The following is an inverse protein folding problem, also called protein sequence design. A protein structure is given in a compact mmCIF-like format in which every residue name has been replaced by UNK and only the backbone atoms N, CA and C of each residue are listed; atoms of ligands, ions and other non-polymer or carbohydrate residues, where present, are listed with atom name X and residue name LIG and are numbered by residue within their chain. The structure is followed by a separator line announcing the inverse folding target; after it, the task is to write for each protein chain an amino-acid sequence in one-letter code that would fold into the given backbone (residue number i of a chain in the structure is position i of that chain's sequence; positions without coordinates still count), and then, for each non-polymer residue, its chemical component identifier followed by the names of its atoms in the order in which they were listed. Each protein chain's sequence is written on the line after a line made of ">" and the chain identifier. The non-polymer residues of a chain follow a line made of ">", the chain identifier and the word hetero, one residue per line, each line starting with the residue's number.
data_IF_184041281986
#
_entry.id   IF_184041281986
#
_cell.length_a   1.000
_cell.length_b   1.000
_cell.length_c   1.000
_cell.angle_alpha   90.00
_cell.angle_beta   90.00
_cell.angle_gamma   90.00
#
_symmetry.space_group_name_H-M   'P 1'
#
loop_
_entity.id
_entity.type
_entity.pdbx_description
1 polymer ?
#
# COMPACT_ATOMS: atom_id res chain seq x y z
N UNK A 1 -9.51 -22.63 4.27
CA UNK A 1 -9.69 -20.99 4.87
C UNK A 1 -10.62 -20.09 3.84
N UNK A 2 -11.43 -19.97 4.62
CA UNK A 2 -12.24 -19.50 4.46
C UNK A 2 -13.45 -18.82 5.57
N UNK A 3 -13.13 -17.88 5.82
CA UNK A 3 -13.13 -16.73 6.63
C UNK A 3 -12.61 -15.08 6.44
N UNK A 4 -13.23 -14.86 4.86
CA UNK A 4 -13.55 -13.66 4.71
C UNK A 4 -14.60 -12.90 4.72
N UNK A 5 -15.57 -13.31 5.12
CA UNK A 5 -17.31 -12.67 4.84
C UNK A 5 -17.21 -11.28 4.58
N UNK A 6 -16.81 -10.41 3.82
CA UNK A 6 -16.61 -8.73 4.04
C UNK A 6 -18.03 -8.34 4.06
N UNK A 7 -18.36 -8.34 5.61
CA UNK A 7 -19.97 -8.04 5.79
C UNK A 7 -19.62 -6.23 5.64
N UNK A 8 -20.21 -6.35 4.75
CA UNK A 8 -20.55 -4.46 4.42
C UNK A 8 -21.70 -4.10 5.84
N UNK A 9 -21.41 -4.13 7.04
CA UNK A 9 -22.26 -3.46 8.00
C UNK A 9 -21.99 -1.91 7.85
N UNK A 10 -22.99 -1.26 7.37
CA UNK A 10 -23.75 0.26 6.97
C UNK A 10 -24.08 0.96 8.09
N UNK A 11 -23.23 0.63 9.03
CA UNK A 11 -22.85 1.12 10.20
C UNK A 11 -22.45 2.71 9.93
N UNK A 12 -22.83 3.69 10.06
CA UNK A 12 -22.07 4.68 10.41
C UNK A 12 -20.88 5.04 10.96
N UNK A 13 -19.87 5.13 10.77
CA UNK A 13 -18.43 5.60 11.56
C UNK A 13 -18.76 6.11 12.65
N UNK A 14 -19.72 7.00 12.93
CA UNK A 14 -19.75 7.67 14.28
C UNK A 14 -20.63 6.50 14.94
N UNK A 15 -21.52 5.70 14.51
CA UNK A 15 -22.24 4.90 15.13
C UNK A 15 -21.53 3.73 15.96
N UNK A 16 -20.08 3.60 15.37
CA UNK A 16 -19.08 2.72 16.00
C UNK A 16 -18.44 2.92 17.03
N UNK A 17 -18.12 4.25 16.40
CA UNK A 17 -17.19 4.82 17.55
C UNK A 17 -17.59 5.87 18.55
N UNK A 18 -18.97 5.55 18.94
CA UNK A 18 -20.03 6.13 19.94
C UNK A 18 -19.90 5.13 20.84
N UNK A 19 -19.42 3.49 20.85
CA UNK A 19 -20.18 2.77 21.82
C UNK A 19 -18.46 2.76 22.74
N UNK A 20 -18.69 3.12 23.84
CA UNK A 20 -17.41 2.64 24.71
C UNK A 20 -16.79 1.57 24.97
N UNK A 21 -15.67 1.05 25.09
CA UNK A 21 -14.58 0.24 24.79
C UNK A 21 -14.17 -0.26 23.30
N UNK A 22 -14.63 0.07 23.06
CA UNK A 22 -14.60 0.10 20.92
C UNK A 22 -13.49 0.13 20.58
N UNK A 23 -12.60 -1.05 20.21
CA UNK A 23 -10.99 -0.97 19.55
C UNK A 23 -10.80 -0.59 18.09
N UNK A 24 -10.28 0.44 17.38
CA UNK A 24 -9.87 0.61 16.57
C UNK A 24 -9.08 0.70 16.09
N UNK A 25 -8.58 0.56 14.68
CA UNK A 25 -7.28 0.62 13.97
C UNK A 25 -7.46 1.53 13.28
N UNK A 26 -6.08 2.42 12.71
CA UNK A 26 -6.20 3.31 11.95
C UNK A 26 -4.67 2.68 11.20
N UNK A 27 -5.08 2.73 9.82
CA UNK A 27 -4.14 2.73 8.54
C UNK A 27 -3.34 3.47 7.93
N UNK A 28 -2.57 3.98 7.87
CA UNK A 28 -2.34 5.10 7.30
C UNK A 28 -1.24 4.78 6.20
N UNK A 29 -1.34 4.92 4.91
CA UNK A 29 -1.00 4.24 3.33
C UNK A 29 -0.37 5.94 2.73
N UNK A 30 0.05 6.05 3.12
CA UNK A 30 1.16 7.26 2.31
C UNK A 30 2.10 7.15 1.13
N UNK A 31 2.55 8.18 0.56
CA UNK A 31 3.55 7.47 -0.57
C UNK A 31 4.66 7.30 0.04
N UNK A 32 5.26 7.26 1.04
CA UNK A 32 6.57 6.78 1.68
C UNK A 32 6.71 5.57 2.38
N UNK A 33 5.70 5.81 3.51
CA UNK A 33 5.22 4.63 4.99
C UNK A 33 3.52 4.32 4.98
N UNK A 34 3.55 3.10 5.42
CA UNK A 34 2.71 2.32 6.11
C UNK A 34 2.81 2.51 7.27
N UNK A 35 1.74 3.36 8.42
CA UNK A 35 1.45 3.36 9.79
C UNK A 35 0.47 2.89 10.18
N UNK A 36 0.37 2.14 10.96
CA UNK A 36 -0.83 1.23 11.81
C UNK A 36 -0.38 1.79 13.28
N UNK A 37 -1.75 1.81 13.95
CA UNK A 37 -2.26 2.58 15.33
C UNK A 37 -3.31 1.60 16.02
N UNK A 38 -3.35 1.25 17.14
CA UNK A 38 -4.61 0.65 17.47
C UNK A 38 -5.15 1.82 18.59
N UNK A 39 -6.49 1.79 18.50
CA UNK A 39 -6.85 3.04 19.50
C UNK A 39 -7.93 2.10 20.44
N UNK A 40 -8.63 3.17 21.53
CA UNK A 40 -9.31 2.32 22.54
C UNK A 40 -10.17 3.94 22.63
N UNK A 41 -11.50 3.39 22.65
CA UNK A 41 -12.58 4.49 23.37
C UNK A 41 -12.55 4.24 24.40
N UNK A 42 -12.34 4.88 25.85
CA UNK A 42 -12.44 4.73 27.26
C UNK A 42 -13.88 4.93 27.84
N UNK A 43 -14.01 4.78 28.57
CA UNK A 43 -15.83 4.99 29.18
C UNK A 43 -15.57 6.63 29.28
N UNK A 44 -15.04 7.43 29.73
CA UNK A 44 -15.09 8.73 29.65
C UNK A 44 -15.05 9.68 28.33
N UNK A 45 -14.75 8.37 27.40
CA UNK A 45 -15.22 8.97 25.62
C UNK A 45 -13.74 9.74 25.31
N UNK A 46 -12.67 9.33 26.21
CA UNK A 46 -11.32 9.84 25.17
C UNK A 46 -10.75 8.62 24.24
N UNK A 47 -9.95 9.12 23.74
CA UNK A 47 -9.24 8.20 22.95
C UNK A 47 -7.58 8.08 23.33
N UNK A 48 -7.59 6.85 23.71
CA UNK A 48 -6.06 5.80 24.00
C UNK A 48 -5.45 5.28 23.13
N UNK A 49 -4.50 5.49 22.26
CA UNK A 49 -3.19 4.52 21.83
C UNK A 49 -2.94 3.57 23.03
N UNK A 50 -3.41 2.51 22.15
CA UNK A 50 -2.98 1.34 23.62
C UNK A 50 -1.87 -0.05 22.89
N UNK A 51 -1.46 0.63 21.39
CA UNK A 51 -0.45 -0.05 20.83
C UNK A 51 0.38 1.08 19.54
N UNK A 52 2.08 1.01 20.17
CA UNK A 52 2.43 2.13 19.47
C UNK A 52 2.56 2.19 18.19
N UNK A 53 2.50 3.13 17.17
CA UNK A 53 2.88 3.03 16.05
C UNK A 53 3.68 2.31 14.92
N UNK A 54 3.56 0.89 14.80
CA UNK A 54 4.28 0.42 14.08
C UNK A 54 4.07 0.69 12.24
N UNK A 55 5.09 0.44 12.19
CA UNK A 55 5.11 1.05 10.31
C UNK A 55 6.59 0.87 9.65
N UNK A 56 6.40 1.09 8.27
CA UNK A 56 7.61 0.74 7.50
C UNK A 56 7.66 1.72 6.09
N UNK A 57 8.45 1.40 5.27
CA UNK A 57 8.43 2.05 4.08
C UNK A 57 8.17 1.16 2.96
N UNK A 58 6.90 1.05 3.51
CA UNK A 58 5.58 0.19 2.86
C UNK A 58 4.40 1.16 1.60
N UNK A 59 4.96 2.10 1.67
CA UNK A 59 3.70 3.41 0.91
C UNK A 59 4.12 3.32 -0.62
N UNK A 60 2.64 3.74 -1.02
CA UNK A 60 2.51 3.90 -2.88
C UNK A 60 4.08 3.82 -3.28
N UNK A 61 5.47 4.54 -3.10
CA UNK A 61 6.14 4.27 -4.21
C UNK A 61 6.52 2.97 -4.15
N UNK A 62 6.07 2.13 -3.58
CA UNK A 62 6.49 0.58 -4.49
C UNK A 62 5.58 0.15 -5.33
N UNK A 63 4.66 0.90 -4.76
CA UNK A 63 3.85 0.29 -6.14
C UNK A 63 4.27 0.96 -7.48
N UNK A 64 4.29 2.50 -7.46
CA UNK A 64 4.88 2.79 -8.78
C UNK A 64 6.33 2.32 -8.87
N UNK A 65 7.44 2.02 -8.58
CA UNK A 65 7.88 0.99 -8.58
C UNK A 65 7.79 -0.48 -9.45
N UNK A 66 6.89 -1.12 -8.58
CA UNK A 66 6.49 -2.49 -9.40
C UNK A 66 5.99 -2.29 -10.65
N UNK A 67 5.45 -1.24 -11.11
CA UNK A 67 4.83 -0.89 -12.21
C UNK A 67 5.45 0.08 -13.21
N UNK A 68 6.51 0.77 -12.88
CA UNK A 68 7.64 0.76 -14.00
C UNK A 68 8.38 -0.29 -14.36
N UNK A 69 8.80 -1.41 -13.27
CA UNK A 69 9.38 -2.33 -13.93
C UNK A 69 8.47 -3.21 -14.70
N UNK A 70 6.89 -3.27 -14.43
CA UNK A 70 6.63 -3.81 -15.52
C UNK A 70 6.37 -3.28 -17.03
N UNK A 71 6.71 -2.04 -16.86
CA UNK A 71 6.35 -1.07 -18.14
C UNK A 71 8.07 -1.52 -18.89
N UNK A 72 8.97 -1.55 -17.93
CA UNK A 72 10.00 -1.74 -18.49
C UNK A 72 10.23 -3.15 -19.18
N UNK A 73 9.88 -4.72 -18.29
CA UNK A 73 9.68 -5.89 -18.58
C UNK A 73 8.75 -5.79 -20.53
N UNK A 74 7.70 -5.34 -20.57
CA UNK A 74 7.00 -5.42 -21.54
C UNK A 74 7.38 -4.80 -22.34
N UNK A 75 8.10 -3.65 -22.65
CA UNK A 75 8.56 -2.92 -23.87
C UNK A 75 10.34 -3.27 -24.18
N UNK A 76 10.48 -3.81 -23.39
CA UNK A 76 12.22 -4.56 -23.63
C UNK A 76 11.72 -5.79 -24.24
N UNK A 77 10.58 -6.31 -23.91
CA UNK A 77 10.14 -7.45 -24.46
C UNK A 77 9.86 -6.98 -26.13
N UNK A 78 9.10 -6.12 -26.24
CA UNK A 78 8.36 -5.75 -27.54
C UNK A 78 9.36 -4.94 -28.65
N UNK A 79 10.88 -4.80 -28.07
CA UNK A 79 12.16 -4.30 -28.94
C UNK A 79 12.71 -5.20 -28.99
N UNK A 80 13.47 -5.98 -28.11
CA UNK A 80 14.19 -7.39 -28.18
C UNK A 80 13.88 -7.95 -29.42
N UNK A 81 12.53 -8.37 -30.15
CA UNK A 81 12.09 -8.90 -31.41
C UNK A 81 12.74 -8.38 -32.29
N UNK A 82 13.15 -7.29 -32.57
CA UNK A 82 13.59 -6.56 -33.99
C UNK A 82 15.16 -5.96 -34.32
N UNK A 83 15.84 -5.64 -33.25
CA UNK A 83 17.04 -5.60 -33.16
C UNK A 83 18.37 -6.27 -33.32
N UNK A 84 18.74 -6.81 -34.94
CA UNK A 84 20.05 -7.45 -34.81
C UNK A 84 20.82 -6.86 -34.40
N UNK A 85 22.06 -7.82 -33.81
CA UNK A 85 23.49 -7.50 -32.93
C UNK A 85 23.98 -6.85 -33.84
N UNK A 86 24.06 -7.17 -34.81
CA UNK A 86 24.62 -6.12 -36.15
C UNK A 86 24.70 -4.79 -35.99
N UNK A 87 23.83 -4.16 -35.28
CA UNK A 87 23.78 -2.24 -35.31
C UNK A 87 24.42 -1.77 -34.27
N UNK A 88 24.87 -2.58 -33.06
CA UNK A 88 25.52 -2.01 -32.08
C UNK A 88 26.64 -1.65 -32.00
N UNK A 89 27.16 -2.31 -33.42
CA UNK A 89 28.57 -2.08 -33.73
C UNK A 89 28.76 -0.66 -34.90
N UNK A 90 28.13 -0.12 -35.16
CA UNK A 90 27.75 1.37 -36.23
C UNK A 90 27.77 2.47 -35.17
N UNK A 91 26.90 2.47 -33.71
CA UNK A 91 27.33 3.70 -32.80
C UNK A 91 28.29 3.71 -32.09
N UNK A 92 29.31 3.02 -31.78
CA UNK A 92 30.58 3.10 -31.18
C UNK A 92 32.02 4.12 -32.05
N UNK A 93 31.61 4.64 -33.15
CA UNK A 93 32.49 4.88 -34.19
C UNK A 93 32.60 6.57 -34.13
N UNK A 94 31.96 7.73 -33.88
CA UNK A 94 31.61 8.69 -33.61
C UNK A 94 31.65 9.46 -32.77
#
# INVERSE_FOLDING_TARGET
>A
MNDFQAETDSRSVDGILSKLNTHYIVVDIGGGTLDVTVHEIQDDGTIKEIHKVTGGPYGGIYVNQRFESLLEELFRCATASNVPESSFHLIGSL
#
